data_IF_881150494729
#
_entry.id   IF_881150494729
#
_cell.length_a   1.000
_cell.length_b   1.000
_cell.length_c   1.000
_cell.angle_alpha   90.00
_cell.angle_beta   90.00
_cell.angle_gamma   90.00
#
_symmetry.space_group_name_H-M   'P 1'
#
loop_
_entity.id
_entity.type
_entity.pdbx_description
1 polymer ?
#
# COMPACT_ATOMS: atom_id res chain seq x y z
N UNK A 1 -11.97 -1.10 -8.69
CA UNK A 1 -10.45 -0.80 -9.56
C UNK A 1 -10.35 1.00 -9.62
N UNK A 2 -10.93 1.62 -9.23
CA UNK A 2 -10.98 3.00 -8.79
C UNK A 2 -9.88 3.69 -8.09
N UNK A 3 -9.80 2.59 -6.69
CA UNK A 3 -9.12 3.00 -5.67
C UNK A 3 -7.61 3.33 -5.85
N UNK A 4 -6.82 2.51 -6.84
CA UNK A 4 -5.60 2.47 -6.46
C UNK A 4 -5.40 3.67 -7.52
N UNK A 5 -5.86 4.59 -8.42
CA UNK A 5 -5.13 5.93 -9.33
C UNK A 5 -5.52 6.80 -8.14
N UNK A 6 -6.12 6.93 -7.59
CA UNK A 6 -6.44 8.00 -6.39
C UNK A 6 -5.73 8.20 -5.63
N UNK A 7 -4.98 7.09 -5.12
CA UNK A 7 -4.00 7.08 -3.54
C UNK A 7 -2.40 7.85 -4.93
N UNK A 8 -2.67 7.14 -5.76
CA UNK A 8 -1.26 7.33 -6.76
C UNK A 8 -1.23 8.79 -6.99
N UNK A 9 -2.35 9.31 -7.82
CA UNK A 9 -2.58 10.39 -7.82
C UNK A 9 -2.24 11.69 -7.12
N UNK A 10 -2.84 11.23 -6.10
CA UNK A 10 -2.69 11.93 -4.55
C UNK A 10 -1.17 12.52 -4.21
N UNK A 11 -0.41 11.30 -4.11
CA UNK A 11 0.61 11.63 -4.00
C UNK A 11 1.48 11.92 -4.32
N UNK A 12 1.13 12.10 -6.19
CA UNK A 12 2.13 13.10 -7.20
C UNK A 12 1.78 13.90 -7.16
N UNK A 13 0.39 14.60 -6.62
CA UNK A 13 0.39 16.01 -6.52
C UNK A 13 0.80 16.47 -5.27
N UNK A 14 0.65 15.72 -4.16
CA UNK A 14 1.34 15.97 -2.89
C UNK A 14 3.08 16.36 -3.48
N UNK A 15 3.53 15.67 -4.18
CA UNK A 15 5.09 15.84 -4.27
C UNK A 15 4.82 17.04 -5.50
N UNK A 16 4.63 17.29 -6.05
CA UNK A 16 4.07 18.86 -6.72
C UNK A 16 4.23 19.85 -6.43
N UNK A 17 3.04 20.09 -4.77
CA UNK A 17 2.84 20.99 -3.91
C UNK A 17 3.75 21.30 -2.71
N UNK A 18 4.12 19.77 -2.30
CA UNK A 18 5.04 20.05 -0.83
C UNK A 18 5.96 19.64 -1.32
N UNK A 19 6.78 19.08 -2.38
CA UNK A 19 8.51 18.32 -2.63
C UNK A 19 8.32 17.21 -1.59
N UNK A 20 9.78 16.60 -1.87
CA UNK A 20 9.38 15.21 -1.48
C UNK A 20 9.14 14.78 0.17
N UNK A 21 10.08 15.88 0.80
CA UNK A 21 10.12 15.48 2.40
C UNK A 21 8.67 15.69 3.23
N UNK A 22 7.95 16.93 2.63
CA UNK A 22 6.62 17.25 3.55
C UNK A 22 5.99 16.63 2.38
N UNK A 23 5.68 16.21 1.45
CA UNK A 23 4.92 15.51 0.43
C UNK A 23 4.17 13.71 0.84
N UNK A 24 5.59 13.20 1.32
CA UNK A 24 6.23 12.04 1.58
C UNK A 24 5.21 12.10 3.02
N UNK A 25 5.54 12.79 3.72
CA UNK A 25 5.33 12.57 5.49
C UNK A 25 3.52 12.88 5.02
N UNK A 26 2.75 13.89 4.61
CA UNK A 26 1.55 14.02 4.23
C UNK A 26 0.65 12.97 3.85
N UNK A 27 1.28 12.18 2.75
CA UNK A 27 0.82 11.05 1.96
C UNK A 27 0.73 9.87 2.29
N UNK A 28 1.96 9.58 3.28
CA UNK A 28 1.72 8.65 4.00
C UNK A 28 1.05 8.67 5.25
N UNK A 29 1.51 9.63 6.05
CA UNK A 29 0.23 9.83 7.49
C UNK A 29 -1.40 9.92 6.91
N UNK A 30 -1.93 10.75 6.03
CA UNK A 30 -3.18 10.38 5.55
C UNK A 30 -3.67 9.19 4.89
N UNK A 31 -2.93 8.58 4.14
CA UNK A 31 -2.61 7.33 3.98
C UNK A 31 -3.10 6.31 5.05
N UNK A 32 -2.37 6.07 5.92
CA UNK A 32 -2.47 5.27 7.40
C UNK A 32 -3.83 6.00 8.23
N UNK A 33 -3.99 7.04 8.40
CA UNK A 33 -4.89 7.29 9.17
C UNK A 33 -6.52 7.09 8.42
N UNK A 34 -6.28 7.05 7.21
CA UNK A 34 -7.26 6.31 5.87
C UNK A 34 -7.51 4.61 6.20
N UNK A 35 -6.78 4.06 5.68
CA UNK A 35 -6.41 2.69 6.34
C UNK A 35 -6.84 2.17 7.99
N UNK A 36 -6.34 2.99 8.70
CA UNK A 36 -6.69 2.47 10.14
C UNK A 36 -8.44 2.90 10.25
N UNK A 37 -9.17 4.44 9.44
CA UNK A 37 -10.57 4.15 9.68
C UNK A 37 -11.29 3.39 9.03
N UNK A 38 -10.89 2.66 8.23
CA UNK A 38 -11.66 1.53 7.29
C UNK A 38 -11.27 0.41 7.77
N UNK A 39 -10.34 0.31 8.69
CA UNK A 39 -10.02 -1.35 9.46
C UNK A 39 -11.20 -1.64 10.16
N UNK A 40 -10.99 -0.14 11.07
CA UNK A 40 -11.64 -0.25 12.46
C UNK A 40 -13.57 -0.20 11.78
N UNK A 41 -13.78 0.83 10.72
CA UNK A 41 -15.16 0.95 10.24
C UNK A 41 -15.54 -0.77 10.07
N UNK A 42 -14.61 -1.71 9.36
CA UNK A 42 -15.01 -2.66 8.63
C UNK A 42 -14.86 -3.66 9.71
N UNK A 43 -14.28 -4.03 10.71
CA UNK A 43 -14.12 -4.39 12.08
C UNK A 43 -15.22 -4.45 13.00
N UNK A 44 -15.71 -3.42 13.07
CA UNK A 44 -17.29 -3.33 14.01
C UNK A 44 -18.55 -3.45 13.03
N UNK A 45 -18.26 -2.88 11.93
CA UNK A 45 -19.69 -3.21 10.99
C UNK A 45 -19.71 -4.76 10.65
N UNK A 46 -18.69 -5.38 10.27
CA UNK A 46 -18.99 -6.49 9.69
C UNK A 46 -18.56 -8.04 10.49
N UNK A 47 -18.43 -7.28 11.96
CA UNK A 47 -18.13 -8.34 13.08
C UNK A 47 -19.75 -8.65 13.65
N UNK A 48 -20.19 -7.90 13.21
CA UNK A 48 -21.88 -8.38 13.39
C UNK A 48 -22.40 -9.44 12.47
N UNK A 49 -21.94 -9.18 11.26
CA UNK A 49 -22.39 -9.73 10.08
C UNK A 49 -22.16 -11.14 10.32
N UNK A 50 -20.30 -11.57 10.31
CA UNK A 50 -19.73 -12.65 10.29
C UNK A 50 -20.29 -13.67 11.43
N UNK A 51 -20.61 -13.08 12.26
CA UNK A 51 -20.59 -14.12 13.30
C UNK A 51 -21.56 -15.83 12.87
N UNK A 52 -22.75 -15.46 12.35
CA UNK A 52 -23.27 -15.82 11.45
C UNK A 52 -22.72 -17.22 10.23
N UNK A 53 -20.92 -16.46 9.81
CA UNK A 53 -20.85 -17.49 8.67
C UNK A 53 -19.61 -17.73 8.61
N UNK A 54 -19.24 -18.53 9.91
CA UNK A 54 -18.17 -19.22 9.78
C UNK A 54 -17.77 -20.71 9.19
N UNK A 55 -16.86 -20.55 8.11
CA UNK A 55 -16.68 -21.42 7.51
C UNK A 55 -14.67 -22.03 7.83
N UNK A 56 -15.33 -23.36 7.34
CA UNK A 56 -13.42 -24.10 7.54
C UNK A 56 -12.68 -23.12 6.78
N UNK A 57 -12.71 -22.56 5.66
CA UNK A 57 -12.01 -21.68 4.54
C UNK A 57 -11.03 -20.39 5.51
N UNK A 58 -12.42 -19.79 6.18
CA UNK A 58 -12.51 -18.43 7.63
C UNK A 58 -11.32 -18.52 8.25
N UNK A 59 -11.92 -19.88 9.22
CA UNK A 59 -10.73 -20.16 10.06
C UNK A 59 -9.20 -20.90 9.35
N UNK A 60 -8.93 -21.17 8.81
CA UNK A 60 -8.00 -21.74 8.09
C UNK A 60 -7.08 -20.22 7.82
N UNK A 61 -7.46 -19.28 7.04
CA UNK A 61 -7.15 -18.06 7.24
C UNK A 61 -6.70 -17.25 8.30
N UNK A 62 -7.37 -17.15 9.12
CA UNK A 62 -7.17 -16.58 10.58
C UNK A 62 -5.92 -17.74 10.81
N UNK A 63 -5.93 -19.15 10.53
CA UNK A 63 -5.02 -19.45 11.72
C UNK A 63 -3.41 -19.23 10.65
N UNK A 64 -3.36 -19.06 9.29
CA UNK A 64 -1.86 -18.66 8.63
C UNK A 64 -1.77 -17.15 9.12
N UNK A 65 -2.96 -16.27 9.50
CA UNK A 65 -2.86 -14.70 9.85
C UNK A 65 -1.88 -14.96 11.09
N UNK A 66 -2.49 -15.99 12.89
CA UNK A 66 -2.02 -15.24 13.93
C UNK A 66 -0.52 -15.42 13.67
N UNK A 67 -0.05 -16.79 13.10
CA UNK A 67 0.98 -17.03 13.10
C UNK A 67 2.28 -16.20 12.58
N UNK A 68 1.89 -15.05 11.17
CA UNK A 68 2.61 -14.40 10.57
C UNK A 68 1.78 -13.11 10.19
N UNK A 69 1.01 -12.60 10.80
CA UNK A 69 0.11 -11.79 10.05
C UNK A 69 0.43 -10.21 10.16
N UNK A 70 1.52 -10.02 10.63
CA UNK A 70 2.44 -8.28 10.46
C UNK A 70 2.91 -8.71 8.90
N UNK A 71 4.09 -9.71 9.07
CA UNK A 71 4.74 -9.69 7.74
C UNK A 71 3.87 -10.17 6.52
N UNK A 72 3.02 -10.41 6.52
CA UNK A 72 1.51 -10.82 5.28
C UNK A 72 1.69 -9.54 5.12
N UNK A 73 1.12 -8.69 6.05
CA UNK A 73 0.39 -7.55 6.50
C UNK A 73 1.32 -6.14 5.13
N UNK A 74 2.32 -6.57 5.29
CA UNK A 74 4.06 -5.69 5.36
C UNK A 74 4.31 -6.22 3.77
N UNK A 75 4.16 -7.60 3.44
CA UNK A 75 4.12 -7.70 1.95
C UNK A 75 3.53 -7.40 1.20
N UNK A 76 1.66 -7.68 1.92
CA UNK A 76 1.00 -7.14 0.74
C UNK A 76 0.75 -5.06 0.53
N UNK A 77 1.40 -4.66 1.40
CA UNK A 77 1.70 -3.26 1.22
C UNK A 77 2.58 -2.66 0.47
N UNK A 78 3.91 -3.92 0.36
CA UNK A 78 4.85 -3.47 -0.70
C UNK A 78 3.96 -3.51 -2.00
N UNK A 79 3.52 -4.42 -2.51
CA UNK A 79 2.48 -4.75 -3.68
C UNK A 79 1.58 -3.94 -4.21
N UNK A 80 2.52 -2.71 -4.72
CA UNK A 80 1.12 -1.68 -5.71
C UNK A 80 0.19 -1.98 -6.38
N UNK A 81 0.12 -3.47 -6.74
CA UNK A 81 -1.02 -4.17 -7.36
C UNK A 81 -2.13 -4.63 -6.67
N UNK A 82 -1.85 -4.66 -5.28
CA UNK A 82 -3.09 -5.08 -4.47
C UNK A 82 -3.82 -4.10 -4.07
N UNK A 83 -4.85 -3.93 -4.05
CA UNK A 83 -5.93 -3.11 -3.81
C UNK A 83 -5.66 -2.82 -2.51
N UNK A 84 -5.70 -1.62 -2.15
CA UNK A 84 -5.53 -0.76 -0.74
C UNK A 84 -6.84 -1.26 -0.04
N UNK A 85 -7.98 -0.99 -0.52
CA UNK A 85 -9.03 -1.47 0.33
C UNK A 85 -9.09 -3.02 0.61
N UNK A 86 -8.75 -3.55 0.04
CA UNK A 86 -9.26 -4.92 -0.01
C UNK A 86 -7.82 -5.29 1.30
N UNK A 87 -6.84 -4.82 1.52
CA UNK A 87 -5.84 -5.10 2.48
C UNK A 87 -6.47 -4.67 3.45
N UNK A 88 -7.11 -3.59 3.83
CA UNK A 88 -7.67 -2.99 5.10
C UNK A 88 -8.87 -3.88 5.47
N UNK A 89 -9.27 -4.44 4.90
CA UNK A 89 -10.73 -5.48 4.58
C UNK A 89 -10.57 -6.81 5.19
N UNK A 90 -9.16 -7.33 4.83
CA UNK A 90 -8.73 -8.69 5.11
C UNK A 90 -7.97 -8.09 6.18
N UNK A 91 -7.39 -7.29 6.72
CA UNK A 91 -6.60 -7.27 7.83
C UNK A 91 -7.69 -7.13 9.39
N UNK A 92 -8.65 -6.18 8.60
CA UNK A 92 -9.93 -6.30 9.57
C UNK A 92 -10.84 -7.48 10.53
N UNK A 93 -10.20 -8.71 9.62
CA UNK A 93 -11.12 -9.82 10.33
C UNK A 93 -10.16 -10.56 10.44
N UNK A 94 -8.73 -9.96 10.75
CA UNK A 94 -7.72 -11.21 11.61
C UNK A 94 -7.52 -10.40 12.95
N UNK A 95 -6.93 -10.99 14.00
CA UNK A 95 -6.77 -10.67 15.61
C UNK A 95 -5.86 -9.26 15.66
N UNK A 96 -5.46 -8.83 14.39
CA UNK A 96 -4.76 -7.59 14.54
C UNK A 96 -4.68 -6.88 15.36
N UNK A 97 -4.08 -6.22 16.42
CA UNK A 97 -4.39 -5.03 17.25
C UNK A 97 -4.17 -3.63 16.07
N UNK A 98 -4.98 -2.74 16.32
CA UNK A 98 -5.10 -0.86 15.56
C UNK A 98 -3.65 -0.82 15.23
N UNK A 99 -2.77 -0.75 17.04
CA UNK A 99 -1.61 -0.44 16.76
C UNK A 99 -0.55 -0.60 15.85
N UNK A 100 -0.07 -2.20 15.84
CA UNK A 100 0.60 -2.83 14.86
C UNK A 100 0.42 -3.00 13.26
N UNK A 101 -1.20 -2.71 13.10
CA UNK A 101 -1.64 -2.75 11.83
C UNK A 101 -1.34 -1.03 11.67
N UNK A 102 -0.97 -0.45 12.12
CA UNK A 102 -1.16 1.04 12.09
C UNK A 102 0.65 1.30 11.30
N UNK A 103 1.77 0.80 12.76
CA UNK A 103 2.89 1.02 11.97
C UNK A 103 3.59 0.11 10.54
N UNK A 104 2.86 -1.02 10.86
CA UNK A 104 2.88 -2.04 9.67
C UNK A 104 2.67 -1.13 8.18
N UNK A 105 1.39 -0.65 8.57
CA UNK A 105 0.79 0.15 6.70
C UNK A 105 2.20 0.95 6.55
N UNK A 106 2.22 2.19 7.58
CA UNK A 106 2.81 3.01 7.51
C UNK A 106 4.10 2.88 7.30
N UNK A 107 5.46 1.94 7.37
CA UNK A 107 6.16 1.65 7.05
C UNK A 107 6.21 0.94 5.73
N UNK A 108 5.12 -0.10 5.27
CA UNK A 108 5.00 -0.27 4.24
C UNK A 108 4.63 0.39 3.20
N UNK A 109 3.66 1.18 3.00
CA UNK A 109 3.58 2.19 1.96
C UNK A 109 4.26 2.88 2.22
N UNK A 110 5.51 3.55 2.66
CA UNK A 110 6.47 4.81 2.42
C UNK A 110 7.17 4.13 1.41
N UNK A 111 7.82 3.19 1.36
CA UNK A 111 8.60 3.20 0.18
C UNK A 111 8.17 3.44 -1.33
N UNK A 112 6.73 3.58 -1.36
CA UNK A 112 6.39 3.35 -2.66
C UNK A 112 5.90 5.20 -3.14
N UNK A 113 5.14 5.63 -1.55
CA UNK A 113 4.93 6.92 -1.84
C UNK A 113 5.93 8.05 -2.04
N UNK A 114 7.41 6.96 -1.03
CA UNK A 114 8.44 8.55 -1.65
C UNK A 114 8.40 8.42 -3.53
N UNK A 115 8.66 7.29 -4.31
CA UNK A 115 8.71 6.82 -5.64
C UNK A 115 7.55 7.90 -6.40
N UNK A 116 6.60 8.10 -5.71
CA UNK A 116 5.59 8.75 -6.35
C UNK A 116 5.54 10.77 -5.84
N UNK A 117 5.91 10.62 -4.89
CA UNK A 117 6.27 12.06 -4.58
C UNK A 117 7.06 12.61 -4.70
N UNK A 118 8.12 11.73 -5.19
CA UNK A 118 9.35 12.20 -5.80
C UNK A 118 9.49 12.38 -7.12
N UNK A 119 8.56 11.59 -8.18
CA UNK A 119 8.11 11.33 -9.09
C UNK A 119 7.29 12.87 -9.70
N UNK A 120 6.15 12.94 -8.31
CA UNK A 120 5.84 14.20 -8.62
C UNK A 120 6.52 15.64 -8.65
N UNK A 121 7.21 15.94 -7.29
CA UNK A 121 8.06 17.25 -7.22
C UNK A 121 9.41 17.36 -8.57
N UNK A 122 9.40 16.53 -9.30
CA UNK A 122 10.42 16.55 -10.59
C UNK A 122 8.96 17.08 -11.48
N UNK A 123 8.21 16.98 -11.77
CA UNK A 123 7.51 17.86 -12.70
C UNK A 123 7.30 19.01 -12.59
N UNK A 124 7.20 19.49 -11.62
CA UNK A 124 7.88 21.02 -11.80
C UNK A 124 8.97 21.37 -11.88
N UNK A 125 10.23 20.71 -11.87
CA UNK A 125 11.58 21.32 -12.66
C UNK A 125 11.28 21.14 -14.40
N UNK A 126 10.31 20.79 -14.72
CA UNK A 126 10.31 20.19 -16.25
C UNK A 126 9.92 21.44 -17.06
N UNK A 127 11.05 22.18 -17.26
CA UNK A 127 10.64 23.63 -18.48
C UNK A 127 9.90 23.00 -19.94
N UNK A 128 10.92 22.15 -20.14
CA UNK A 128 10.65 21.50 -22.00
C UNK A 128 10.24 19.80 -21.45
N UNK A 129 9.60 19.40 -22.42
CA UNK A 129 8.72 17.84 -22.90
C UNK A 129 10.29 16.57 -23.20
N UNK A 130 11.50 17.76 -23.53
CA UNK A 130 12.52 16.87 -23.57
C UNK A 130 12.89 16.81 -22.29
N UNK A 131 13.10 17.29 -21.06
CA UNK A 131 13.18 16.25 -19.55
C UNK A 131 12.31 15.13 -19.16
N UNK A 132 11.43 15.21 -19.84
CA UNK A 132 10.53 13.91 -19.36
C UNK A 132 11.27 12.41 -20.05
N UNK A 133 12.30 12.90 -20.96
CA UNK A 133 12.89 11.60 -21.70
C UNK A 133 14.41 11.53 -20.71
N UNK A 134 14.75 12.53 -19.34
CA UNK A 134 16.06 12.42 -19.02
C UNK A 134 16.11 11.02 -18.21
N UNK A 135 16.87 10.41 -18.24
CA UNK A 135 17.49 9.35 -17.76
C UNK A 135 16.96 8.73 -16.36
N UNK A 136 16.72 9.92 -15.45
CA UNK A 136 16.36 9.89 -14.21
C UNK A 136 15.01 9.32 -13.49
N UNK A 137 13.96 9.84 -14.93
CA UNK A 137 12.81 9.86 -15.06
C UNK A 137 12.22 8.73 -16.07
N UNK A 138 13.37 8.01 -16.88
CA UNK A 138 13.27 6.54 -17.27
C UNK A 138 13.46 5.74 -16.33
N UNK A 139 14.29 5.60 -15.22
CA UNK A 139 14.76 4.99 -14.53
C UNK A 139 13.36 4.74 -13.36
N UNK A 140 12.86 5.96 -13.10
CA UNK A 140 11.82 6.18 -12.25
C UNK A 140 10.78 4.79 -12.44
N UNK A 141 10.60 5.06 -13.78
CA UNK A 141 9.19 4.30 -14.61
C UNK A 141 9.68 3.12 -14.92
N UNK A 142 10.89 2.50 -15.07
CA UNK A 142 11.66 1.22 -15.43
C UNK A 142 11.13 0.62 -14.08
N UNK A 143 11.63 1.16 -12.68
CA UNK A 143 11.96 0.73 -10.85
C UNK A 143 9.86 0.52 -10.97
N UNK A 144 9.22 1.45 -11.36
CA UNK A 144 7.54 1.39 -11.24
C UNK A 144 7.39 0.25 -11.59
N UNK A 145 7.36 0.02 -13.29
CA UNK A 145 7.12 -1.01 -14.10
C UNK A 145 7.67 -2.27 -13.42
N UNK A 146 8.96 -2.51 -13.05
CA UNK A 146 9.46 -3.61 -12.79
C UNK A 146 8.95 -4.22 -11.69
N UNK A 147 8.42 -3.46 -10.52
CA UNK A 147 8.06 -3.55 -8.93
C UNK A 147 7.22 -5.16 -8.96
N UNK A 148 5.99 -5.49 -10.48
CA UNK A 148 5.27 -6.48 -9.91
C UNK A 148 6.26 -7.61 -10.82
N UNK A 149 6.68 -7.03 -11.26
CA UNK A 149 7.85 -8.51 -12.24
C UNK A 149 8.97 -9.05 -10.75
N UNK A 150 9.51 -7.84 -10.10
CA UNK A 150 10.05 -7.97 -9.31
C UNK A 150 9.14 -9.63 -7.79
N UNK A 151 8.49 -8.39 -7.56
CA UNK A 151 7.26 -8.81 -6.41
C UNK A 151 7.10 -10.55 -6.54
N UNK A 152 6.74 -10.60 -8.35
CA UNK A 152 6.29 -11.96 -8.56
C UNK A 152 7.35 -13.03 -8.29
N UNK A 153 8.31 -12.39 -8.69
CA UNK A 153 9.86 -13.72 -8.46
C UNK A 153 10.21 -14.11 -7.10
N UNK A 154 10.50 -12.84 -6.08
CA UNK A 154 10.69 -12.36 -4.84
C UNK A 154 9.41 -13.66 -3.89
N UNK A 155 7.70 -13.68 -4.87
CA UNK A 155 6.26 -14.42 -4.43
C UNK A 155 7.07 -15.89 -4.26
N UNK A 156 7.34 -16.16 -6.18
CA UNK A 156 7.56 -17.52 -5.95
C UNK A 156 8.69 -18.10 -5.43
N UNK A 157 9.96 -17.49 -5.29
CA UNK A 157 11.13 -17.47 -4.44
C UNK A 157 10.43 -18.36 -2.70
N UNK A 158 10.17 -17.37 -2.10
CA UNK A 158 9.02 -17.62 -0.74
C UNK A 158 7.95 -18.58 -0.48
N UNK A 159 7.38 -18.89 -1.48
CA UNK A 159 6.03 -19.37 -1.38
C UNK A 159 6.13 -21.08 -2.04
N UNK A 160 7.38 -21.28 -3.35
CA UNK A 160 7.53 -22.58 -3.74
C UNK A 160 8.72 -23.35 -2.62
N UNK A 161 8.35 -23.28 -1.60
CA UNK A 161 9.01 -23.95 -0.22
C UNK A 161 7.83 -24.22 0.56
#
# INVERSE_FOLDING_TARGET
>A
SASIPLATILSIFSGILFGVFQGTLLSTLSATFGAIFSFISVRYFLKSFLHNQRTASFDAFQKMFIKNGMFYLFAIRMIPVFPFYLANIFMAFTPIKVVPYSIVTLIGITPMTIIYVYFGSQINKISHISEILSPQILIIFCLIGLTPLILRYVFNYFFRK
#
